data_IF_962180788606
#
_entry.id   IF_962180788606
#
_cell.length_a   1.000
_cell.length_b   1.000
_cell.length_c   1.000
_cell.angle_alpha   90.00
_cell.angle_beta   90.00
_cell.angle_gamma   90.00
#
_symmetry.space_group_name_H-M   'P 1'
#
loop_
_entity.id
_entity.type
_entity.pdbx_description
1 polymer ?
#
# COMPACT_ATOMS: atom_id res chain seq x y z
N UNK A 1 -0.26 3.84 -18.24
CA UNK A 1 -0.49 3.81 -16.36
C UNK A 1 -1.51 3.02 -15.91
N UNK A 2 -1.43 2.90 -14.98
CA UNK A 2 -1.86 1.42 -14.26
C UNK A 2 -2.67 2.01 -13.00
N UNK A 3 -3.83 2.34 -12.05
CA UNK A 3 -3.95 3.10 -10.92
C UNK A 3 -4.31 1.82 -10.46
N UNK A 4 -2.99 1.81 -8.95
CA UNK A 4 -3.48 0.92 -8.11
C UNK A 4 -3.88 2.03 -6.33
N UNK A 5 -4.12 1.17 -5.83
CA UNK A 5 -4.81 1.42 -4.68
C UNK A 5 -3.73 1.03 -3.63
N UNK A 6 -3.52 1.99 -2.19
CA UNK A 6 -2.50 1.14 -1.88
C UNK A 6 -2.90 2.43 -0.30
N UNK A 7 -2.92 1.57 1.30
CA UNK A 7 -3.25 2.14 1.84
C UNK A 7 -1.90 2.45 2.77
N UNK A 8 -1.78 3.81 3.14
CA UNK A 8 -1.20 4.48 3.71
C UNK A 8 -1.45 4.67 5.22
N UNK A 9 0.22 4.97 6.06
CA UNK A 9 -0.39 5.26 7.51
C UNK A 9 -0.98 6.96 7.22
N UNK A 10 -1.80 7.70 7.72
CA UNK A 10 -2.01 8.27 7.75
C UNK A 10 -1.70 9.34 8.86
N UNK A 11 -2.04 8.39 10.55
CA UNK A 11 -1.55 8.93 11.45
C UNK A 11 -0.81 8.17 12.67
N UNK A 12 0.39 8.25 13.30
CA UNK A 12 1.00 7.32 14.01
C UNK A 12 0.13 6.36 15.65
N UNK A 13 0.09 5.29 15.09
CA UNK A 13 -0.49 4.44 16.26
C UNK A 13 -0.36 5.36 17.90
N UNK A 14 -1.40 5.67 18.50
CA UNK A 14 -1.22 6.12 20.23
C UNK A 14 -2.05 4.63 20.91
N UNK A 15 -1.88 3.93 21.51
CA UNK A 15 -2.24 2.88 22.67
C UNK A 15 -2.51 1.81 21.06
N UNK A 16 -4.21 1.41 20.94
CA UNK A 16 -4.81 0.17 19.65
C UNK A 16 -5.19 0.73 19.17
N UNK A 17 -4.50 0.39 17.76
CA UNK A 17 -4.68 0.57 16.52
C UNK A 17 -5.76 1.00 16.00
N UNK A 18 -6.63 1.88 15.71
CA UNK A 18 -8.30 2.16 14.76
C UNK A 18 -7.80 1.93 13.01
N UNK A 19 -8.81 2.31 12.44
CA UNK A 19 -8.87 2.11 11.49
C UNK A 19 -8.77 3.71 10.63
N UNK A 20 -9.00 4.57 11.34
CA UNK A 20 -8.80 5.70 10.88
C UNK A 20 -6.70 6.45 11.59
N UNK A 21 -6.20 5.25 11.65
CA UNK A 21 -5.10 5.80 11.05
C UNK A 21 -4.44 5.48 10.00
N UNK A 22 -5.43 4.96 9.26
CA UNK A 22 -4.72 4.73 7.93
C UNK A 22 -6.18 5.30 6.24
N UNK A 23 -5.35 5.41 5.50
CA UNK A 23 -6.30 5.81 4.29
C UNK A 23 -5.54 5.12 2.77
N UNK A 24 -6.93 5.44 2.49
CA UNK A 24 -6.78 3.88 0.99
C UNK A 24 -6.51 5.29 0.24
N UNK A 25 -5.32 5.74 -0.58
CA UNK A 25 -5.36 5.96 -2.13
C UNK A 25 -5.19 5.59 -3.05
N UNK A 26 -5.60 6.29 -4.04
CA UNK A 26 -4.99 5.85 -5.30
C UNK A 26 -4.27 7.07 -6.24
N UNK A 27 -3.23 5.84 -6.71
CA UNK A 27 -1.99 6.27 -7.65
C UNK A 27 -1.71 5.92 -8.92
N UNK A 28 -0.76 6.49 -9.87
CA UNK A 28 -0.95 5.81 -10.94
C UNK A 28 0.35 5.39 -11.34
N UNK A 29 0.32 4.18 -11.41
CA UNK A 29 2.39 3.57 -11.20
C UNK A 29 2.06 3.22 -13.07
N UNK A 30 3.67 4.24 -13.13
CA UNK A 30 3.70 3.75 -15.10
C UNK A 30 4.30 2.43 -15.46
N UNK A 31 3.51 2.25 -16.29
CA UNK A 31 3.35 1.12 -17.09
C UNK A 31 5.00 0.94 -18.21
N UNK A 32 5.32 1.82 -18.42
CA UNK A 32 6.90 1.96 -18.69
C UNK A 32 7.90 1.46 -18.11
N UNK A 33 8.28 0.24 -17.42
CA UNK A 33 9.18 -0.21 -16.86
C UNK A 33 10.68 -0.33 -17.44
N UNK A 34 11.54 0.18 -16.49
CA UNK A 34 12.93 -0.28 -17.09
C UNK A 34 13.53 -1.54 -17.50
N UNK A 35 14.92 -1.94 -17.73
CA UNK A 35 15.07 -2.85 -17.73
C UNK A 35 15.44 -3.42 -16.52
N UNK A 36 14.93 -4.50 -16.32
CA UNK A 36 15.24 -5.62 -14.97
C UNK A 36 13.95 -4.89 -13.86
N UNK A 37 13.34 -4.15 -14.29
CA UNK A 37 11.95 -3.60 -13.57
C UNK A 37 10.88 -4.76 -14.05
N UNK A 38 9.63 -4.94 -13.02
CA UNK A 38 8.48 -5.51 -12.95
C UNK A 38 7.33 -4.61 -12.47
N UNK A 39 6.23 -4.84 -13.00
CA UNK A 39 4.92 -4.39 -12.36
C UNK A 39 4.32 -6.01 -12.06
N UNK A 40 3.79 -5.66 -10.58
CA UNK A 40 3.27 -6.85 -10.31
C UNK A 40 1.52 -6.28 -9.84
N UNK A 41 0.57 -7.21 -9.62
CA UNK A 41 -0.84 -7.30 -9.19
C UNK A 41 -0.77 -8.02 -8.18
N UNK A 42 -1.11 -7.66 -7.21
CA UNK A 42 -1.44 -8.37 -5.74
C UNK A 42 -2.62 -9.40 -5.80
N UNK A 43 -1.86 -10.71 -5.70
CA UNK A 43 -3.45 -11.92 -5.55
C UNK A 43 -3.86 -11.89 -4.04
N UNK A 44 -2.88 -11.70 -2.79
CA UNK A 44 -3.23 -11.84 -1.68
C UNK A 44 -2.46 -10.60 -0.74
N UNK A 45 -2.43 -10.28 0.55
CA UNK A 45 -1.48 -9.21 1.33
C UNK A 45 -2.17 -10.41 2.29
N UNK A 46 -0.85 -10.13 3.49
CA UNK A 46 -0.61 -10.49 4.39
C UNK A 46 -0.65 -9.14 5.33
N UNK A 47 -1.41 -9.51 6.81
CA UNK A 47 -0.91 -8.97 8.09
C UNK A 47 -0.33 -9.70 9.37
N UNK A 48 0.51 -9.01 9.84
CA UNK A 48 1.56 -9.67 10.82
C UNK A 48 1.71 -8.75 11.58
N UNK A 49 1.63 -9.51 13.18
CA UNK A 49 1.88 -8.96 14.33
C UNK A 49 3.20 -8.05 14.27
N UNK A 50 3.83 -7.81 13.62
CA UNK A 50 5.03 -7.06 13.60
C UNK A 50 4.83 -5.43 12.64
N UNK A 51 3.69 -4.97 12.44
CA UNK A 51 3.18 -4.36 11.46
C UNK A 51 2.84 -3.24 11.81
N UNK A 52 3.06 -3.18 13.71
CA UNK A 52 2.81 -2.50 14.50
C UNK A 52 3.80 -1.58 15.27
#
# INVERSE_FOLDING_TARGET
MVKGKIWTLKTMFDGKVQTSNFELVEEEVSDKLKDGEFLTEALHWTVDPYMR
#
